data_IF_639984639544
#
_entry.id   IF_639984639544
#
_cell.length_a   1.000
_cell.length_b   1.000
_cell.length_c   1.000
_cell.angle_alpha   90.00
_cell.angle_beta   90.00
_cell.angle_gamma   90.00
#
_symmetry.space_group_name_H-M   'P 1'
#
loop_
_entity.id
_entity.type
_entity.pdbx_description
1 polymer ?
#
# COMPACT_ATOMS: atom_id res chain seq x y z
N UNK A 1 5.21 -21.67 -16.51
CA UNK A 1 5.26 -20.28 -16.66
C UNK A 1 5.15 -19.68 -18.30
N UNK A 2 4.36 -18.87 -18.23
CA UNK A 2 4.89 -18.36 -19.98
C UNK A 2 4.59 -17.14 -19.63
N UNK A 3 5.81 -16.48 -20.31
CA UNK A 3 7.16 -14.86 -20.18
C UNK A 3 5.92 -13.76 -20.43
N UNK A 4 4.75 -13.86 -21.08
CA UNK A 4 3.92 -13.35 -21.54
C UNK A 4 2.34 -12.63 -20.65
N UNK A 5 2.51 -13.64 -19.61
CA UNK A 5 1.45 -13.74 -18.49
C UNK A 5 1.89 -12.64 -17.43
N UNK A 6 1.16 -11.50 -17.52
CA UNK A 6 1.32 -10.29 -16.51
C UNK A 6 -0.23 -11.03 -15.32
N UNK A 7 0.17 -10.59 -14.13
CA UNK A 7 -1.14 -10.25 -12.95
C UNK A 7 -0.62 -9.27 -12.19
N UNK A 8 -1.86 -8.57 -11.60
CA UNK A 8 -1.80 -7.47 -10.57
C UNK A 8 -2.62 -7.74 -9.74
N UNK A 9 -2.27 -7.90 -8.42
CA UNK A 9 -3.17 -7.84 -7.19
C UNK A 9 -3.03 -6.53 -6.19
N UNK A 10 -4.03 -6.19 -6.13
CA UNK A 10 -4.17 -5.48 -4.90
C UNK A 10 -4.31 -5.83 -3.15
N UNK A 11 -3.47 -5.81 -1.84
CA UNK A 11 -3.74 -6.43 -0.88
C UNK A 11 -3.82 -5.54 0.25
N UNK A 12 -4.21 -5.39 1.22
CA UNK A 12 -4.12 -5.20 2.56
C UNK A 12 -2.99 -5.58 3.61
N UNK A 13 -3.27 -7.20 2.94
CA UNK A 13 -2.17 -8.10 3.87
C UNK A 13 -0.43 -7.82 3.50
N UNK A 14 0.00 -7.09 4.39
CA UNK A 14 1.49 -7.00 4.56
C UNK A 14 2.40 -8.09 3.82
N UNK A 15 1.88 -9.14 4.67
CA UNK A 15 3.13 -10.51 4.65
C UNK A 15 3.10 -10.75 3.08
N UNK A 16 2.07 -10.27 2.19
CA UNK A 16 2.35 -10.77 0.51
C UNK A 16 3.45 -9.81 -0.08
N UNK A 17 3.91 -8.59 0.85
CA UNK A 17 5.17 -7.84 0.37
C UNK A 17 6.22 -8.53 0.36
N UNK A 18 6.76 -9.71 1.06
CA UNK A 18 8.08 -10.32 1.35
C UNK A 18 8.09 -11.41 0.41
N UNK A 19 7.31 -11.57 -0.35
CA UNK A 19 7.79 -12.30 -1.88
C UNK A 19 8.37 -11.74 -2.89
N UNK A 20 8.48 -10.38 -2.83
CA UNK A 20 9.42 -9.60 -3.41
C UNK A 20 10.71 -9.86 -3.46
N UNK A 21 11.22 -10.45 -2.16
CA UNK A 21 12.94 -10.70 -1.49
C UNK A 21 12.97 -12.41 -2.09
N UNK A 22 11.99 -13.14 -2.10
CA UNK A 22 11.90 -14.53 -2.91
C UNK A 22 13.18 -14.24 -3.80
N UNK A 23 14.19 -15.91 -3.65
CA UNK A 23 15.18 -15.68 -4.86
C UNK A 23 14.75 -16.67 -6.14
N UNK A 24 14.95 -15.72 -7.38
CA UNK A 24 14.21 -16.10 -8.46
C UNK A 24 12.70 -15.57 -8.57
N UNK A 25 12.19 -14.86 -7.92
CA UNK A 25 11.26 -14.63 -7.60
C UNK A 25 10.89 -13.59 -9.07
N UNK A 26 9.50 -13.30 -8.96
CA UNK A 26 9.11 -12.80 -10.43
C UNK A 26 7.75 -11.27 -10.15
N UNK A 27 7.65 -11.38 -8.33
CA UNK A 27 6.83 -10.29 -8.07
C UNK A 27 7.25 -8.73 -7.73
N UNK A 28 6.85 -7.84 -8.04
CA UNK A 28 7.40 -6.40 -7.86
C UNK A 28 6.49 -5.77 -6.33
N UNK A 29 6.86 -5.02 -5.90
CA UNK A 29 5.64 -4.03 -4.91
C UNK A 29 5.86 -2.90 -5.46
N UNK A 30 4.65 -2.15 -5.32
CA UNK A 30 4.16 -1.44 -6.05
C UNK A 30 3.20 -0.39 -4.72
N UNK A 31 3.10 0.94 -4.46
CA UNK A 31 1.78 1.68 -3.71
C UNK A 31 1.88 2.76 -4.58
N UNK A 32 0.78 3.12 -4.07
CA UNK A 32 0.39 4.28 -3.97
C UNK A 32 0.65 5.61 -2.47
N UNK A 33 0.77 6.88 -2.63
CA UNK A 33 0.81 7.52 -1.51
C UNK A 33 -0.22 8.34 -1.37
N UNK A 34 -0.57 8.56 -0.39
CA UNK A 34 -1.91 9.77 0.53
C UNK A 34 -0.74 10.74 1.14
N UNK A 35 -1.64 12.01 1.42
CA UNK A 35 -1.34 13.04 2.13
C UNK A 35 -2.60 13.38 2.88
N UNK A 36 -2.31 14.35 3.92
CA UNK A 36 -3.26 14.38 5.06
C UNK A 36 -3.43 16.26 5.27
N UNK A 37 -4.71 16.80 4.57
CA UNK A 37 -4.52 18.07 4.74
C UNK A 37 -6.23 18.68 4.89
N UNK A 38 -6.87 19.42 5.23
CA UNK A 38 -7.64 20.15 5.64
C UNK A 38 -8.96 18.76 5.78
N UNK A 39 -9.00 18.17 6.70
CA UNK A 39 -9.86 17.25 6.73
C UNK A 39 -9.85 16.17 5.99
N UNK A 40 -9.08 15.86 5.03
CA UNK A 40 -9.15 15.23 3.41
C UNK A 40 -7.73 14.35 3.41
N UNK A 41 -8.20 13.32 2.66
CA UNK A 41 -7.08 12.49 2.16
C UNK A 41 -6.51 12.93 0.64
N UNK A 42 -5.66 12.89 0.49
CA UNK A 42 -5.50 13.54 -0.89
C UNK A 42 -3.75 12.26 -1.80
N UNK A 43 -5.07 11.71 -2.73
CA UNK A 43 -4.01 10.72 -3.20
C UNK A 43 -3.53 11.46 -4.56
N UNK A 44 -1.94 11.14 -4.96
CA UNK A 44 -1.43 11.78 -6.06
C UNK A 44 -1.68 10.32 -6.90
N UNK A 45 -2.26 9.45 -6.56
CA UNK A 45 -2.21 8.58 -8.50
C UNK A 45 -0.79 8.44 -8.86
N UNK A 46 0.53 7.77 -8.06
CA UNK A 46 1.63 7.55 -8.73
C UNK A 46 2.12 6.45 -8.09
N UNK A 47 2.27 5.18 -8.91
CA UNK A 47 2.91 4.44 -8.59
C UNK A 47 4.39 4.27 -8.58
N UNK A 48 4.79 3.68 -7.26
CA UNK A 48 5.78 3.95 -6.47
C UNK A 48 6.14 2.49 -5.87
N UNK A 49 7.39 1.86 -6.27
CA UNK A 49 7.94 0.66 -6.16
C UNK A 49 8.41 0.58 -4.56
N UNK A 50 8.05 -0.75 -3.82
CA UNK A 50 7.93 -1.29 -2.94
C UNK A 50 6.81 -1.49 -1.97
N UNK A 51 6.33 -1.84 -0.58
CA UNK A 51 5.30 -1.88 -0.13
C UNK A 51 5.03 -0.09 0.38
N UNK A 52 3.62 -0.26 0.67
CA UNK A 52 3.22 1.29 1.52
C UNK A 52 3.71 0.66 2.72
N UNK A 53 4.30 2.68 3.27
CA UNK A 53 5.25 2.74 4.43
C UNK A 53 3.73 3.28 4.98
N UNK A 54 2.73 3.68 5.16
CA UNK A 54 1.63 4.32 5.47
C UNK A 54 0.42 3.57 6.15
N UNK A 55 -0.17 4.16 6.94
CA UNK A 55 -1.57 3.01 6.91
C UNK A 55 -2.39 4.34 7.58
N UNK A 56 -3.28 4.59 6.63
CA UNK A 56 -4.58 5.33 6.08
C UNK A 56 -5.33 5.03 7.37
N UNK A 57 -5.51 3.62 7.89
CA UNK A 57 -6.72 3.13 8.73
C UNK A 57 -6.41 4.56 9.92
N UNK A 58 -5.51 4.72 10.88
CA UNK A 58 -5.15 5.60 12.20
C UNK A 58 -6.07 6.91 11.90
N UNK A 59 -5.57 7.62 10.52
CA UNK A 59 -6.15 8.65 10.07
C UNK A 59 -7.37 8.88 9.74
N UNK A 60 -8.43 8.00 8.86
CA UNK A 60 -9.64 8.31 8.71
C UNK A 60 -9.98 7.58 9.83
N UNK A 61 -9.56 7.12 11.13
CA UNK A 61 -10.37 6.72 12.86
C UNK A 61 -10.31 8.08 13.66
N UNK A 62 -9.08 8.83 13.52
CA UNK A 62 -9.42 10.11 13.80
C UNK A 62 -10.29 11.24 13.15
N UNK A 63 -9.97 11.14 12.34
CA UNK A 63 -11.44 11.73 11.30
C UNK A 63 -12.46 12.11 12.07
N UNK A 64 -13.05 10.26 12.34
CA UNK A 64 -14.25 10.08 13.08
C UNK A 64 -14.66 10.14 14.25
N UNK A 65 -13.37 10.79 14.45
CA UNK A 65 -13.45 10.99 16.10
C UNK A 65 -13.42 9.72 17.57
N UNK A 66 -12.64 8.50 16.52
CA UNK A 66 -12.53 7.46 17.26
C UNK A 66 -10.68 8.10 17.67
N UNK A 67 -10.26 7.84 18.55
CA UNK A 67 -9.16 8.17 19.37
C UNK A 67 -8.43 6.94 19.57
N UNK A 68 -7.26 6.44 19.09
CA UNK A 68 -6.28 5.63 18.95
C UNK A 68 -5.79 5.52 19.91
N UNK A 69 -5.71 5.19 21.39
CA UNK A 69 -4.56 4.84 22.30
C UNK A 69 -3.81 3.90 21.48
N UNK A 70 -2.05 4.87 21.52
CA UNK A 70 -1.05 4.15 21.21
C UNK A 70 -0.26 2.90 22.01
#
# INVERSE_FOLDING_TARGET
NKDWIIGLISTHDYQLCDFEDEPGGRIKNYHFIETYSDDAIQFDYRLRSGPCKTSNARYLMRMIGIDILD
#
